data_IF_975161340286
#
_entry.id   IF_975161340286
#
_cell.length_a   1.000
_cell.length_b   1.000
_cell.length_c   1.000
_cell.angle_alpha   90.00
_cell.angle_beta   90.00
_cell.angle_gamma   90.00
#
_symmetry.space_group_name_H-M   'P 1'
#
loop_
_entity.id
_entity.type
_entity.pdbx_description
1 polymer ?
#
# COMPACT_ATOMS: atom_id res chain seq x y z
N UNK A 1 29.70 36.29 -8.78
CA UNK A 1 28.60 37.28 -8.79
C UNK A 1 27.32 36.78 -9.65
N UNK A 2 26.90 35.59 -8.56
CA UNK A 2 25.06 35.19 -9.24
C UNK A 2 23.95 36.14 -8.64
N UNK A 3 23.39 36.11 -9.37
CA UNK A 3 22.00 36.66 -8.91
C UNK A 3 21.50 35.25 -9.74
N UNK A 4 20.47 34.80 -8.24
CA UNK A 4 19.53 35.24 -7.87
C UNK A 4 17.89 35.34 -8.29
N UNK A 5 17.70 34.64 -9.81
CA UNK A 5 16.11 34.69 -9.44
C UNK A 5 15.28 33.72 -9.12
N UNK A 6 14.36 33.97 -7.95
CA UNK A 6 13.08 33.46 -7.47
C UNK A 6 12.61 32.30 -7.98
N UNK A 7 12.13 31.27 -8.04
CA UNK A 7 11.47 30.78 -6.90
C UNK A 7 10.01 30.92 -7.40
N UNK A 8 10.08 31.59 -8.19
CA UNK A 8 8.12 31.01 -9.37
C UNK A 8 8.52 29.70 -10.26
N UNK A 9 8.26 28.12 -9.80
CA UNK A 9 8.17 27.15 -10.44
C UNK A 9 6.60 26.96 -10.49
N UNK A 10 5.71 27.80 -10.38
CA UNK A 10 4.04 27.40 -10.26
C UNK A 10 4.14 26.51 -11.42
N UNK A 11 4.04 25.36 -10.92
CA UNK A 11 3.45 24.20 -11.86
C UNK A 11 2.16 24.35 -12.67
N UNK A 12 2.42 24.95 -13.60
CA UNK A 12 1.17 25.72 -14.26
C UNK A 12 0.62 24.28 -14.89
N UNK A 13 0.17 23.69 -14.45
CA UNK A 13 -0.99 22.58 -15.43
C UNK A 13 -1.19 23.58 -16.89
N UNK A 14 -0.96 23.13 -18.09
CA UNK A 14 -1.06 23.42 -19.30
C UNK A 14 -2.34 23.23 -19.29
N UNK A 15 -3.44 23.83 -19.07
CA UNK A 15 -4.88 24.13 -19.17
C UNK A 15 -5.02 24.61 -20.85
N UNK A 16 -5.69 23.51 -21.12
CA UNK A 16 -6.16 23.90 -22.76
C UNK A 16 -7.34 24.80 -22.32
N UNK A 17 -6.87 26.41 -22.40
CA UNK A 17 -7.34 27.42 -22.38
C UNK A 17 -8.63 27.65 -23.51
N UNK A 18 -9.89 27.05 -23.54
CA UNK A 18 -11.32 27.36 -24.35
C UNK A 18 -12.01 28.31 -23.88
N UNK A 19 -12.43 29.32 -24.13
CA UNK A 19 -13.34 30.08 -23.44
C UNK A 19 -14.16 29.96 -22.43
N UNK A 20 -14.99 28.94 -22.87
CA UNK A 20 -16.06 27.69 -21.72
C UNK A 20 -15.93 26.73 -21.70
N UNK A 21 -14.70 25.94 -21.74
CA UNK A 21 -14.28 24.73 -21.37
C UNK A 21 -12.75 24.90 -20.65
N UNK A 22 -12.88 24.57 -19.29
CA UNK A 22 -11.42 24.18 -18.55
C UNK A 22 -11.33 22.83 -18.46
N UNK A 23 -10.35 22.13 -18.97
CA UNK A 23 -10.36 20.59 -18.74
C UNK A 23 -8.58 20.48 -18.19
N UNK A 24 -8.41 20.37 -17.32
CA UNK A 24 -7.25 20.11 -16.20
C UNK A 24 -6.35 18.66 -17.56
N UNK A 25 -5.21 19.43 -17.58
CA UNK A 25 -4.30 18.11 -18.55
C UNK A 25 -3.75 17.36 -17.08
N UNK A 26 -3.96 16.33 -16.42
CA UNK A 26 -3.82 15.49 -15.07
C UNK A 26 -2.78 14.77 -16.02
N UNK A 27 -2.97 13.94 -17.22
CA UNK A 27 -1.85 12.70 -17.67
C UNK A 27 -0.65 13.42 -17.81
N UNK A 28 -0.39 14.64 -18.45
CA UNK A 28 1.00 15.45 -18.95
C UNK A 28 1.85 15.89 -17.37
N UNK A 29 0.98 16.33 -16.32
CA UNK A 29 1.28 16.71 -14.56
C UNK A 29 1.61 15.75 -14.33
N UNK A 30 0.88 14.61 -14.23
CA UNK A 30 1.11 13.25 -13.40
C UNK A 30 2.44 12.69 -13.76
N UNK A 31 2.99 12.74 -15.39
CA UNK A 31 4.15 12.73 -15.76
C UNK A 31 5.80 13.00 -15.55
N UNK A 32 5.33 14.19 -15.04
CA UNK A 32 6.01 15.53 -14.70
C UNK A 32 6.42 15.19 -12.92
N UNK A 33 5.62 14.79 -12.82
CA UNK A 33 5.35 14.62 -11.22
C UNK A 33 6.30 13.24 -11.02
N UNK A 34 5.77 12.13 -11.58
CA UNK A 34 6.53 11.03 -11.33
C UNK A 34 8.33 11.19 -11.83
N UNK A 35 8.38 11.87 -12.77
CA UNK A 35 9.80 12.26 -13.19
C UNK A 35 10.52 13.22 -12.55
N UNK A 36 9.94 13.93 -11.37
CA UNK A 36 10.31 15.15 -10.43
C UNK A 36 10.43 14.31 -9.44
N UNK A 37 10.06 13.59 -9.05
CA UNK A 37 9.96 12.34 -7.73
C UNK A 37 11.29 11.41 -8.11
N UNK A 38 11.34 10.72 -9.15
CA UNK A 38 12.64 10.02 -9.06
C UNK A 38 13.68 10.81 -9.13
N UNK A 39 13.42 11.98 -9.85
CA UNK A 39 15.45 12.75 -9.99
C UNK A 39 15.51 13.31 -8.43
N UNK A 40 14.60 13.83 -7.55
CA UNK A 40 14.71 14.27 -6.28
C UNK A 40 14.84 13.00 -5.08
N UNK A 41 14.93 11.75 -5.75
CA UNK A 41 14.79 10.25 -5.16
C UNK A 41 16.77 10.36 -5.18
N UNK A 42 17.08 10.51 -6.87
CA UNK A 42 18.44 10.57 -6.99
C UNK A 42 19.29 11.22 -6.15
N UNK A 43 18.72 12.75 -5.82
CA UNK A 43 19.17 13.63 -5.69
C UNK A 43 19.52 13.49 -4.14
N UNK A 44 18.73 12.55 -2.97
CA UNK A 44 18.64 12.49 -1.83
C UNK A 44 17.84 13.61 -1.23
N UNK A 45 16.95 14.21 -1.84
CA UNK A 45 15.78 15.02 -1.48
C UNK A 45 14.52 14.61 -1.54
N UNK A 46 14.47 13.58 0.18
CA UNK A 46 13.34 12.60 0.31
C UNK A 46 12.29 13.22 0.57
N UNK A 47 12.46 14.43 1.10
CA UNK A 47 10.92 15.22 1.50
C UNK A 47 10.41 15.76 -0.15
N UNK A 48 10.73 16.09 -1.20
CA UNK A 48 10.38 16.80 -2.28
C UNK A 48 10.16 15.49 -3.09
N UNK A 49 10.69 14.82 -2.98
CA UNK A 49 10.88 13.29 -3.67
C UNK A 49 9.09 12.81 -3.56
N UNK A 50 8.49 12.82 -2.24
CA UNK A 50 7.94 12.20 -1.24
C UNK A 50 6.50 13.19 -1.48
N UNK A 51 6.65 14.69 -1.54
CA UNK A 51 5.17 15.66 -1.90
C UNK A 51 5.14 14.98 -3.76
N UNK A 52 6.13 15.16 -4.57
CA UNK A 52 6.03 14.45 -5.40
C UNK A 52 5.11 13.40 -6.20
N UNK A 53 5.30 12.16 -5.36
CA UNK A 53 4.97 11.37 -5.28
C UNK A 53 3.22 10.90 -5.21
N UNK A 54 2.88 12.04 -3.74
CA UNK A 54 2.05 12.30 -3.63
C UNK A 54 0.98 13.08 -4.87
N UNK A 55 1.37 14.36 -5.52
CA UNK A 55 1.28 14.74 -6.36
C UNK A 55 0.63 13.60 -7.52
N UNK A 56 1.36 12.96 -8.12
CA UNK A 56 1.72 12.18 -8.91
C UNK A 56 0.22 11.06 -8.82
N UNK A 57 0.80 10.61 -7.41
CA UNK A 57 -1.00 9.84 -7.28
C UNK A 57 -2.11 10.35 -7.60
N UNK A 58 -2.33 11.46 -6.58
CA UNK A 58 -3.48 12.39 -7.08
C UNK A 58 -3.94 12.40 -8.34
N UNK A 59 -3.06 12.41 -9.48
CA UNK A 59 -2.82 12.98 -10.79
C UNK A 59 -3.18 11.08 -11.11
N UNK A 60 -2.99 10.56 -10.76
CA UNK A 60 -3.36 9.13 -11.08
C UNK A 60 -4.75 8.62 -10.96
N UNK A 61 -5.28 9.14 -9.85
CA UNK A 61 -7.01 8.68 -9.30
C UNK A 61 -7.60 9.82 -9.94
N UNK A 62 -7.07 11.28 -10.91
CA UNK A 62 -7.97 11.59 -11.53
C UNK A 62 -7.89 11.35 -12.76
N UNK A 63 -7.07 10.56 -13.28
CA UNK A 63 -6.98 9.48 -14.73
C UNK A 63 -7.76 7.98 -14.63
N UNK A 64 -8.20 8.21 -13.47
CA UNK A 64 -9.24 7.00 -13.27
C UNK A 64 -7.79 5.33 -13.37
N UNK A 65 -6.74 5.54 -12.87
CA UNK A 65 -5.96 4.63 -12.76
C UNK A 65 -5.34 4.71 -11.14
N UNK A 66 -6.11 3.71 -10.23
CA UNK A 66 -6.24 3.85 -8.68
C UNK A 66 -4.58 2.61 -8.76
N UNK A 67 -4.27 1.67 -9.29
CA UNK A 67 -3.47 0.91 -9.17
C UNK A 67 -1.98 1.80 -9.43
N UNK A 68 -2.21 2.61 -10.00
CA UNK A 68 -0.72 3.13 -10.26
C UNK A 68 -0.81 4.27 -9.46
N UNK A 69 -1.75 5.07 -8.82
CA UNK A 69 -1.99 5.51 -7.71
C UNK A 69 -1.17 5.12 -6.33
N UNK A 70 -1.67 3.70 -5.84
CA UNK A 70 -1.49 3.05 -4.69
C UNK A 70 -0.13 2.18 -4.67
N UNK A 71 0.67 2.36 -6.19
CA UNK A 71 2.04 2.30 -6.25
C UNK A 71 2.78 3.86 -6.07
N UNK A 72 2.22 4.70 -6.15
CA UNK A 72 3.04 6.18 -5.88
C UNK A 72 2.95 6.67 -4.45
N UNK A 73 1.87 5.70 -3.70
CA UNK A 73 1.66 6.22 -2.20
C UNK A 73 2.63 5.32 -1.69
N UNK A 74 3.03 3.73 -2.02
CA UNK A 74 4.23 2.97 -1.18
C UNK A 74 5.62 3.43 -1.75
N UNK A 75 6.00 4.38 -2.65
CA UNK A 75 6.71 4.72 -2.92
C UNK A 75 7.37 6.07 -2.15
N UNK A 76 6.07 6.81 -1.99
CA UNK A 76 5.98 7.43 -0.65
C UNK A 76 6.10 6.96 0.58
N UNK A 77 5.46 6.04 0.99
CA UNK A 77 5.71 5.58 1.97
C UNK A 77 7.21 5.17 2.51
N UNK A 78 7.87 4.64 1.55
CA UNK A 78 9.43 4.01 1.74
C UNK A 78 10.34 5.35 1.64
N UNK A 79 9.98 6.41 0.90
CA UNK A 79 10.77 7.78 1.30
C UNK A 79 10.33 8.42 2.46
N UNK A 80 8.74 8.32 3.26
CA UNK A 80 8.63 8.66 4.52
C UNK A 80 9.49 8.32 5.78
N UNK A 81 9.21 6.90 5.20
CA UNK A 81 10.08 5.49 6.30
C UNK A 81 11.46 5.99 6.73
N UNK A 82 12.08 6.40 5.34
CA UNK A 82 13.85 6.85 5.01
C UNK A 82 13.74 8.02 5.78
N UNK A 83 13.11 8.95 6.00
CA UNK A 83 12.98 10.55 6.37
C UNK A 83 12.62 10.16 8.37
N UNK A 84 11.90 8.97 8.70
CA UNK A 84 11.61 8.32 9.81
C UNK A 84 10.57 8.26 10.68
N UNK A 85 10.15 8.98 9.59
CA UNK A 85 8.13 9.85 9.64
C UNK A 85 7.43 8.53 9.55
N UNK A 86 7.45 7.95 10.86
CA UNK A 86 6.19 6.49 11.28
C UNK A 86 5.47 7.07 11.29
N UNK A 87 4.28 7.80 11.62
CA UNK A 87 3.39 8.40 11.34
C UNK A 87 2.51 8.46 9.54
N UNK A 88 3.39 9.20 8.72
CA UNK A 88 2.80 9.36 7.63
C UNK A 88 3.19 7.99 6.94
N UNK A 89 4.14 6.50 7.38
CA UNK A 89 4.04 5.54 6.41
C UNK A 89 2.87 4.63 6.73
N UNK A 90 2.52 4.97 8.16
CA UNK A 90 1.03 4.16 8.10
C UNK A 90 -0.12 5.01 7.57
N UNK A 91 0.05 5.98 7.37
CA UNK A 91 -1.61 6.75 6.49
C UNK A 91 -1.00 6.24 4.88
N UNK A 92 0.31 6.31 4.34
CA UNK A 92 0.37 6.21 3.03
C UNK A 92 -0.04 4.72 2.73
N UNK A 93 0.72 3.65 3.62
CA UNK A 93 0.13 2.69 3.39
C UNK A 93 -1.18 1.78 3.35
N UNK A 94 -1.78 2.31 4.27
CA UNK A 94 -3.48 2.60 4.12
C UNK A 94 -4.13 3.17 3.46
N UNK A 95 -3.57 4.18 2.42
CA UNK A 95 -4.26 5.21 1.47
C UNK A 95 -3.74 3.60 0.42
N UNK A 96 -2.65 3.48 0.48
CA UNK A 96 -2.51 2.49 -1.04
C UNK A 96 -3.06 1.08 -0.91
N UNK A 97 -3.75 0.62 -0.02
CA UNK A 97 -4.11 -0.79 0.70
C UNK A 97 -5.65 -0.26 0.43
N UNK A 98 -6.18 0.58 0.58
CA UNK A 98 -7.94 1.45 0.17
C UNK A 98 -7.88 1.71 -1.74
N UNK A 99 -6.73 2.31 -2.41
CA UNK A 99 -6.43 1.93 -3.71
C UNK A 99 -6.51 0.37 -4.61
N UNK A 100 -5.91 -0.33 -3.82
CA UNK A 100 -5.65 -1.91 -4.10
C UNK A 100 -7.23 -2.47 -4.02
N UNK A 101 -7.69 -2.35 -2.79
CA UNK A 101 -8.94 -2.90 -2.65
C UNK A 101 -10.27 -2.29 -3.74
N UNK A 102 -9.62 -0.74 -4.12
CA UNK A 102 -10.80 -0.21 -5.31
C UNK A 102 -10.32 -0.95 -6.50
N UNK A 103 -9.31 -1.67 -6.80
CA UNK A 103 -8.80 -2.08 -8.24
C UNK A 103 -9.53 -3.59 -7.97
N UNK A 104 -9.44 -4.10 -7.00
CA UNK A 104 -10.10 -5.49 -6.50
C UNK A 104 -9.25 -6.67 -6.53
N UNK A 105 -8.05 -5.84 -5.79
CA UNK A 105 -6.75 -6.60 -5.77
C UNK A 105 -5.96 -6.69 -4.45
N UNK A 106 -6.81 -7.52 -3.51
CA UNK A 106 -6.94 -7.24 -2.18
C UNK A 106 -5.79 -8.40 -1.79
N UNK A 107 -4.56 -9.23 -2.40
CA UNK A 107 -3.55 -9.58 -2.35
C UNK A 107 -2.25 -8.13 -1.94
N UNK A 108 -2.37 -7.44 -2.97
CA UNK A 108 -1.29 -6.10 -2.79
C UNK A 108 -2.03 -5.17 -1.74
N UNK A 109 -3.36 -5.14 -1.42
CA UNK A 109 -3.63 -4.44 -0.23
C UNK A 109 -3.67 -5.02 1.11
N UNK A 110 -3.92 -6.22 1.36
CA UNK A 110 -2.93 -6.95 2.58
C UNK A 110 -1.66 -6.64 2.73
N UNK A 111 -1.01 -6.93 1.42
CA UNK A 111 0.64 -6.65 1.61
C UNK A 111 1.18 -5.08 2.20
N UNK A 112 0.31 -4.00 1.45
CA UNK A 112 0.97 -3.29 1.95
C UNK A 112 0.42 -2.65 3.82
N UNK A 113 -0.95 -3.10 3.84
CA UNK A 113 -0.77 -2.78 5.28
C UNK A 113 0.02 -3.67 6.38
N UNK A 114 0.69 -4.82 5.72
CA UNK A 114 1.88 -5.76 6.33
C UNK A 114 2.82 -5.35 6.32
N UNK A 115 3.09 -4.70 5.97
CA UNK A 115 4.47 -3.43 5.27
C UNK A 115 4.18 -2.76 6.38
N UNK A 116 3.32 -1.44 6.66
CA UNK A 116 3.07 -1.14 7.96
C UNK A 116 2.90 -1.43 9.13
N UNK A 117 2.46 -2.18 9.36
CA UNK A 117 2.38 -3.23 10.81
C UNK A 117 4.05 -4.14 11.04
N UNK A 118 5.03 -4.39 10.13
CA UNK A 118 6.42 -4.26 10.20
C UNK A 118 7.14 -3.35 10.51
N UNK A 119 6.39 -1.84 10.75
CA UNK A 119 7.60 -1.12 10.74
C UNK A 119 6.95 -0.44 12.18
N UNK A 120 5.73 -0.67 12.52
CA UNK A 120 5.32 0.00 13.60
C UNK A 120 5.68 -0.52 15.46
N UNK A 121 6.12 0.46 15.92
CA UNK A 121 7.02 0.18 17.56
C UNK A 121 6.33 0.26 18.18
N UNK A 122 4.92 -0.14 18.08
CA UNK A 122 3.67 -0.72 19.34
C UNK A 122 3.33 -2.00 18.77
N UNK A 123 3.99 -2.98 19.09
CA UNK A 123 3.42 -4.07 19.00
C UNK A 123 2.12 -4.63 18.84
N UNK A 124 1.03 -3.96 19.41
CA UNK A 124 -0.14 -4.01 19.85
C UNK A 124 -0.83 -3.33 18.28
N UNK A 125 -0.31 -2.63 18.26
CA UNK A 125 -0.70 -1.77 16.83
C UNK A 125 0.01 -2.91 15.78
N UNK A 126 0.92 -3.20 15.63
CA UNK A 126 1.56 -3.98 13.86
C UNK A 126 0.20 -5.24 14.44
N UNK A 127 -0.39 -5.60 16.01
CA UNK A 127 -0.84 -6.99 15.61
C UNK A 127 -2.60 -6.67 14.92
N UNK A 128 -2.89 -5.52 15.38
CA UNK A 128 -4.05 -4.80 15.10
C UNK A 128 -4.39 -5.09 13.22
N UNK A 129 -3.13 -4.19 12.89
CA UNK A 129 -2.72 -4.53 11.55
C UNK A 129 -2.86 -5.61 10.48
N UNK A 130 -1.71 -6.65 11.29
CA UNK A 130 -1.78 -8.17 10.76
C UNK A 130 -3.06 -8.92 10.94
N UNK A 131 -4.08 -8.37 11.54
CA UNK A 131 -5.56 -8.92 11.93
C UNK A 131 -6.13 -8.57 10.56
N UNK A 132 -6.54 -6.91 10.43
CA UNK A 132 -6.97 -6.45 9.12
C UNK A 132 -6.58 -7.05 8.06
N UNK A 133 -4.94 -6.86 7.40
CA UNK A 133 -4.27 -7.49 6.51
C UNK A 133 -4.89 -9.27 6.46
N UNK A 134 -5.27 -10.33 7.50
CA UNK A 134 -6.02 -11.44 7.17
C UNK A 134 -7.67 -11.14 6.83
N UNK A 135 -7.82 -10.32 7.82
CA UNK A 135 -9.32 -10.28 7.33
C UNK A 135 -9.56 -9.55 5.51
N UNK A 136 -8.87 -9.17 4.80
CA UNK A 136 -8.80 -8.60 3.50
C UNK A 136 -8.58 -9.95 3.04
N UNK A 137 -8.11 -10.60 3.17
CA UNK A 137 -7.61 -11.98 2.10
C UNK A 137 -8.79 -12.90 2.75
N UNK A 138 -9.43 -12.74 3.60
CA UNK A 138 -10.29 -13.89 4.03
C UNK A 138 -11.82 -13.38 3.29
N UNK A 139 -12.12 -12.33 2.78
CA UNK A 139 -13.16 -11.87 1.95
C UNK A 139 -12.82 -11.97 0.57
N UNK A 140 -11.63 -11.80 0.18
CA UNK A 140 -11.42 -11.75 -0.98
C UNK A 140 -11.34 -13.73 -1.48
N UNK A 141 -11.20 -14.69 -0.31
CA UNK A 141 -11.35 -16.47 -0.60
C UNK A 141 -9.94 -16.51 -0.36
N UNK A 142 -8.89 -15.62 -0.88
CA UNK A 142 -7.25 -16.18 -0.49
C UNK A 142 -6.94 -15.90 0.70
N UNK A 143 -7.57 -16.81 1.33
CA UNK A 143 -6.80 -17.19 3.44
C UNK A 143 -5.47 -17.81 3.22
N UNK A 144 -5.36 -18.91 1.83
CA UNK A 144 -4.48 -19.29 1.74
C UNK A 144 -3.04 -18.38 2.00
N UNK A 145 -2.79 -17.14 1.73
CA UNK A 145 -2.33 -16.03 1.67
C UNK A 145 -1.74 -15.44 3.14
N UNK A 146 -3.28 -15.81 3.34
CA UNK A 146 -2.91 -14.84 4.77
C UNK A 146 -2.22 -15.73 6.05
N UNK A 147 -1.59 -16.70 5.56
CA UNK A 147 -0.74 -17.80 6.55
C UNK A 147 0.47 -16.98 7.05
N UNK A 148 1.19 -16.77 5.85
CA UNK A 148 2.45 -15.41 6.17
C UNK A 148 1.95 -14.63 7.60
N UNK A 149 1.03 -13.80 7.21
CA UNK A 149 0.25 -13.05 8.24
C UNK A 149 0.00 -13.87 9.80
N UNK A 150 -0.56 -14.52 9.86
CA UNK A 150 -1.22 -15.67 10.58
C UNK A 150 0.71 -15.63 11.82
N UNK A 151 1.22 -16.08 10.80
CA UNK A 151 3.02 -16.71 11.61
C UNK A 151 3.09 -15.26 12.21
N UNK A 152 3.45 -14.63 11.30
CA UNK A 152 4.09 -12.82 11.50
C UNK A 152 3.42 -12.32 12.92
N UNK A 153 1.78 -12.03 12.98
CA UNK A 153 1.82 -11.98 14.16
C UNK A 153 1.45 -12.96 15.47
N UNK A 154 1.38 -14.33 15.36
CA UNK A 154 1.99 -15.21 16.21
C UNK A 154 3.37 -15.20 16.90
N UNK A 155 4.17 -14.75 15.97
CA UNK A 155 5.34 -15.02 16.42
C UNK A 155 5.77 -12.99 17.62
N UNK A 156 4.82 -11.67 16.91
CA UNK A 156 4.12 -10.90 18.19
C UNK A 156 4.53 -10.95 19.37
N UNK A 157 3.10 -12.03 19.54
CA UNK A 157 2.95 -11.94 20.42
C UNK A 157 3.30 -13.30 21.14
N UNK A 158 4.56 -14.20 20.56
CA UNK A 158 5.29 -14.50 21.26
C UNK A 158 6.47 -13.42 22.11
N UNK A 159 6.27 -12.45 21.53
CA UNK A 159 7.08 -12.14 21.89
C UNK A 159 6.91 -10.54 23.00
N UNK A 160 5.53 -10.53 22.87
CA UNK A 160 5.19 -10.07 24.40
C UNK A 160 4.72 -10.66 25.32
N UNK A 161 4.82 -12.37 25.51
CA UNK A 161 4.73 -13.45 26.64
C UNK A 161 3.74 -13.46 26.39
N UNK A 162 2.32 -13.38 25.88
CA UNK A 162 1.08 -13.47 25.48
C UNK A 162 0.70 -14.85 24.92
N UNK A 163 1.00 -16.20 25.60
CA UNK A 163 1.09 -17.36 24.84
C UNK A 163 -0.35 -17.77 24.21
N UNK A 164 -0.96 -17.45 25.19
CA UNK A 164 -2.42 -17.83 25.03
C UNK A 164 -3.42 -16.98 23.64
N UNK A 165 -2.78 -15.97 23.24
CA UNK A 165 -3.30 -14.99 22.77
C UNK A 165 -2.31 -16.02 21.12
N UNK A 166 -1.40 -16.09 20.97
CA UNK A 166 -0.18 -17.15 20.10
C UNK A 166 -1.10 -18.09 20.21
N UNK A 167 -1.45 -19.22 21.12
CA UNK A 167 -2.17 -20.26 20.80
C UNK A 167 -3.46 -19.95 20.06
N UNK A 168 -3.96 -19.04 20.24
CA UNK A 168 -5.57 -18.85 19.47
C UNK A 168 -5.08 -18.75 18.41
N UNK A 169 -4.27 -18.08 17.97
CA UNK A 169 -3.86 -17.57 16.15
C UNK A 169 -3.38 -18.88 15.58
N UNK A 170 -2.47 -19.69 16.22
CA UNK A 170 -2.46 -20.68 15.74
C UNK A 170 -3.58 -21.37 15.33
N UNK A 171 -4.30 -21.91 16.11
CA UNK A 171 -5.72 -22.31 15.97
C UNK A 171 -6.62 -22.37 14.63
N UNK A 172 -6.28 -20.76 14.63
CA UNK A 172 -7.32 -19.92 13.84
C UNK A 172 -6.46 -19.80 12.36
N UNK A 173 -4.96 -20.47 12.17
CA UNK A 173 -4.13 -20.47 11.35
C UNK A 173 -4.53 -21.81 11.09
N UNK A 174 -4.85 -23.06 11.79
CA UNK A 174 -5.11 -24.75 11.93
C UNK A 174 -6.45 -24.64 11.07
N UNK A 175 -7.52 -23.98 11.73
CA UNK A 175 -8.55 -24.17 10.70
C UNK A 175 -9.47 -23.30 9.62
N UNK A 176 -7.72 -22.39 9.18
CA UNK A 176 -8.19 -21.91 7.95
C UNK A 176 -7.27 -22.81 6.80
N UNK A 177 -6.13 -23.43 7.20
CA UNK A 177 -5.48 -24.49 6.26
C UNK A 177 -6.45 -25.89 6.16
N UNK A 178 -7.05 -26.19 7.13
CA UNK A 178 -8.04 -27.24 6.75
C UNK A 178 -9.24 -26.86 6.03
N UNK A 179 -9.98 -26.26 6.17
CA UNK A 179 -10.65 -25.69 4.97
C UNK A 179 -9.65 -25.87 3.30
N UNK A 180 -9.04 -25.14 3.47
CA UNK A 180 -8.03 -24.94 2.28
C UNK A 180 -7.40 -25.93 1.81
N UNK A 181 -6.84 -26.87 2.52
CA UNK A 181 -6.71 -28.00 2.13
C UNK A 181 -8.23 -29.31 1.38
N UNK A 182 -8.99 -29.30 2.09
CA UNK A 182 -10.57 -29.64 1.89
C UNK A 182 -10.41 -28.69 0.26
N UNK A 183 -10.62 -27.68 0.37
CA UNK A 183 -11.26 -27.44 -0.78
C UNK A 183 -10.36 -27.40 -1.97
N UNK A 184 -8.95 -27.81 -1.79
CA UNK A 184 -8.36 -28.03 -2.99
C UNK A 184 -8.40 -29.45 -3.21
N UNK A 185 -8.77 -30.25 -2.37
CA UNK A 185 -8.76 -31.71 -2.37
C UNK A 185 -10.49 -31.75 -3.59
N UNK A 186 -11.20 -31.44 -2.83
CA UNK A 186 -12.82 -31.46 -4.17
C UNK A 186 -12.17 -30.88 -5.32
N UNK A 187 -11.44 -29.83 -5.57
CA UNK A 187 -11.04 -29.76 -7.16
C UNK A 187 -10.54 -30.62 -7.98
N UNK A 188 -9.68 -31.36 -7.39
CA UNK A 188 -8.94 -32.15 -7.34
C UNK A 188 -9.90 -33.59 -8.43
N UNK A 189 -10.84 -34.16 -7.43
CA UNK A 189 -11.92 -34.79 -7.41
C UNK A 189 -12.66 -34.64 -9.22
N UNK A 190 -13.45 -33.64 -9.03
CA UNK A 190 -13.90 -33.11 -9.78
C UNK A 190 -13.28 -33.00 -11.17
N UNK A 191 -11.84 -32.99 -11.52
CA UNK A 191 -11.20 -32.65 -12.53
C UNK A 191 -10.86 -34.48 -12.95
N UNK A 192 -11.14 -35.23 -11.91
CA UNK A 192 -10.78 -36.49 -12.62
C UNK A 192 -11.87 -36.91 -13.53
N UNK A 193 -13.06 -36.02 -13.22
CA UNK A 193 -14.72 -37.13 -13.81
C UNK A 193 -14.81 -36.07 -14.96
N UNK A 194 -13.85 -35.46 -15.59
CA UNK A 194 -14.37 -34.91 -17.20
C UNK A 194 -13.45 -35.57 -18.16
#
# INVERSE_FOLDING_TARGET
>A
MFPQICLEYTLFCRTKLSFTRWNADWKSATSLYEQAAVVYRFKKDNEIAKDAFEKASKGQEMISSPWDAAKHMESAAALAKELGRWNEVSNFYRRASELYRECGRDQPASNAISASALEEKSPEEAIKMCDEACTILKEDGKEQMAFDLYRAAAALYIKMEKYSDAAAFFLRLGSAVHKCNAMNSQCKGSSLLQ
#
